data_IF_262843240628
#
_entry.id   IF_262843240628
#
_cell.length_a   1.000
_cell.length_b   1.000
_cell.length_c   1.000
_cell.angle_alpha   90.00
_cell.angle_beta   90.00
_cell.angle_gamma   90.00
#
_symmetry.space_group_name_H-M   'P 1'
#
loop_
_entity.id
_entity.type
_entity.pdbx_description
1 polymer ?
#
# COMPACT_ATOMS: atom_id res chain seq x y z
N UNK A 1 -9.23 -2.92 -4.46
CA UNK A 1 -8.56 -1.71 -4.40
C UNK A 1 -7.01 -2.60 -3.54
N UNK A 2 -5.73 -1.96 -4.17
CA UNK A 2 -4.59 -2.92 -3.93
C UNK A 2 -3.85 -2.67 -2.02
N UNK A 3 -3.50 -2.89 -1.43
CA UNK A 3 -3.21 -2.99 0.01
C UNK A 3 -2.25 -1.71 -0.06
N UNK A 4 -1.41 -2.35 -0.85
CA UNK A 4 -0.09 -1.28 -1.20
C UNK A 4 -0.05 0.31 -1.10
N UNK A 5 -1.09 0.22 -2.17
CA UNK A 5 -2.09 1.95 -2.76
C UNK A 5 -2.22 2.40 -1.64
N UNK A 6 -3.40 1.98 -0.62
CA UNK A 6 -3.34 1.90 0.19
C UNK A 6 -2.86 2.66 1.40
N UNK A 7 -2.18 1.72 1.48
CA UNK A 7 -0.83 2.36 2.83
C UNK A 7 -0.31 3.14 2.61
N UNK A 8 0.46 3.29 1.08
CA UNK A 8 1.34 4.42 0.65
C UNK A 8 0.68 5.81 0.81
N UNK A 9 -0.55 5.59 0.28
CA UNK A 9 -1.31 7.01 0.18
C UNK A 9 -1.69 7.49 1.71
N UNK A 10 -1.78 6.67 3.00
CA UNK A 10 -2.42 6.98 4.05
C UNK A 10 -1.00 7.29 4.56
N UNK A 11 0.13 6.50 4.20
CA UNK A 11 1.22 7.48 4.67
C UNK A 11 1.85 8.81 4.49
N UNK A 12 1.56 9.07 3.25
CA UNK A 12 1.82 10.34 2.38
C UNK A 12 1.00 11.47 2.94
N UNK A 13 -0.44 10.83 3.58
CA UNK A 13 -1.36 12.19 4.09
C UNK A 13 -1.71 12.35 5.67
N UNK A 14 -0.82 10.98 6.28
CA UNK A 14 -1.52 10.98 7.93
C UNK A 14 -0.95 12.28 8.41
N UNK A 15 0.20 12.69 7.95
CA UNK A 15 0.68 14.56 8.55
C UNK A 15 -0.23 15.62 8.58
N UNK A 16 -1.09 15.66 7.63
CA UNK A 16 -2.18 16.87 7.53
C UNK A 16 -3.86 16.14 7.46
N UNK A 17 -4.03 14.96 7.58
CA UNK A 17 -5.24 14.51 7.66
C UNK A 17 -5.28 13.40 8.92
N UNK A 18 -6.28 13.42 10.00
CA UNK A 18 -6.51 11.79 10.91
C UNK A 18 -6.25 10.78 10.12
N UNK A 19 -5.86 9.83 10.32
CA UNK A 19 -5.86 8.13 9.59
C UNK A 19 -6.94 7.63 9.54
N UNK A 20 -7.81 7.74 10.63
CA UNK A 20 -9.16 7.31 10.68
C UNK A 20 -10.21 8.26 9.64
N UNK A 21 -9.80 9.51 9.57
CA UNK A 21 -10.56 10.05 8.30
C UNK A 21 -10.10 9.84 6.56
N UNK A 22 -9.46 9.97 7.00
CA UNK A 22 -8.41 8.78 5.01
C UNK A 22 -8.81 7.09 4.72
N UNK A 23 -9.03 6.64 5.93
CA UNK A 23 -9.51 5.29 5.93
C UNK A 23 -10.94 5.42 5.67
N UNK A 24 -11.59 6.18 6.14
CA UNK A 24 -13.03 6.38 6.08
C UNK A 24 -13.56 6.92 4.79
N UNK A 25 -12.50 7.70 4.28
CA UNK A 25 -13.17 8.37 2.54
C UNK A 25 -12.59 6.78 1.46
N UNK A 26 -11.63 6.14 2.22
CA UNK A 26 -11.15 5.02 1.36
C UNK A 26 -12.01 3.65 1.22
N UNK A 27 -12.94 4.35 2.51
CA UNK A 27 -14.05 2.89 2.62
C UNK A 27 -13.64 1.98 3.15
N UNK A 28 -12.11 1.83 4.08
CA UNK A 28 -11.17 0.77 4.52
C UNK A 28 -10.97 1.18 5.90
N UNK A 29 -11.15 -0.25 6.84
CA UNK A 29 -11.92 -0.22 8.25
C UNK A 29 -10.14 -0.05 8.75
N UNK A 30 -10.23 0.96 9.85
CA UNK A 30 -8.82 1.06 10.52
C UNK A 30 -8.24 0.22 10.87
N UNK A 31 -8.27 -1.33 11.09
CA UNK A 31 -7.92 -2.18 11.57
C UNK A 31 -7.59 -3.21 10.48
N UNK A 32 -7.73 -2.82 8.99
CA UNK A 32 -7.35 -3.57 8.05
C UNK A 32 -6.18 -2.67 7.79
N UNK A 33 -6.35 -1.36 7.49
CA UNK A 33 -5.40 -0.69 7.50
C UNK A 33 -3.88 -0.71 8.39
N UNK A 34 -4.02 -0.87 9.47
CA UNK A 34 -3.31 -1.23 10.76
C UNK A 34 -2.43 -2.93 10.19
N UNK A 35 -3.46 -3.20 9.57
CA UNK A 35 -3.00 -5.14 9.00
C UNK A 35 -1.72 -4.93 8.17
N UNK A 36 -2.63 -4.10 7.13
CA UNK A 36 -1.64 -3.68 5.87
C UNK A 36 -0.71 -3.41 6.36
N UNK A 37 -0.22 -2.53 7.04
CA UNK A 37 0.99 -1.57 7.76
C UNK A 37 1.91 -2.69 7.86
N UNK A 38 1.95 -3.85 8.50
CA UNK A 38 2.98 -4.77 9.10
C UNK A 38 2.65 -5.47 8.20
N UNK A 39 2.12 -5.48 6.74
CA UNK A 39 2.92 -6.25 5.13
C UNK A 39 3.76 -5.56 4.43
N UNK A 40 4.46 -7.04 4.38
CA UNK A 40 5.82 -6.37 3.39
C UNK A 40 4.94 -6.70 2.37
N UNK A 41 5.12 -5.47 1.54
CA UNK A 41 4.45 -5.08 0.05
C UNK A 41 6.20 -5.50 -0.74
N UNK A 42 7.55 -5.22 -0.41
CA UNK A 42 8.52 -5.66 -1.23
C UNK A 42 8.30 -6.84 -2.17
N UNK A 43 8.93 -6.77 -3.85
CA UNK A 43 8.78 -7.65 -4.65
C UNK A 43 9.78 -8.40 -4.32
N UNK A 44 9.51 -9.63 -4.74
CA UNK A 44 10.33 -10.99 -4.33
C UNK A 44 11.42 -10.74 -5.34
N UNK A 45 12.53 -11.25 -5.55
CA UNK A 45 13.20 -11.24 -6.53
C UNK A 45 12.98 -11.91 -7.74
N UNK A 46 12.37 -13.26 -7.55
CA UNK A 46 11.46 -13.38 -8.62
C UNK A 46 10.69 -12.58 -9.52
N UNK A 47 9.87 -11.67 -8.52
CA UNK A 47 9.13 -10.45 -9.33
C UNK A 47 9.70 -9.66 -9.41
N UNK A 48 10.79 -9.11 -8.80
CA UNK A 48 11.66 -8.66 -9.79
C UNK A 48 12.71 -9.18 -11.08
N UNK A 49 12.61 -10.03 -10.98
CA UNK A 49 13.46 -10.72 -12.23
C UNK A 49 12.19 -10.87 -13.59
N UNK A 50 10.97 -11.18 -13.27
CA UNK A 50 10.14 -11.07 -14.17
C UNK A 50 10.12 -9.62 -14.64
N UNK A 51 9.97 -8.63 -13.71
CA UNK A 51 9.55 -7.18 -14.34
C UNK A 51 11.02 -6.92 -15.11
N UNK A 52 11.99 -7.33 -14.73
CA UNK A 52 13.23 -6.81 -15.80
C UNK A 52 13.29 -7.93 -17.04
N UNK A 53 12.30 -8.47 -17.25
CA UNK A 53 12.14 -9.29 -18.20
C UNK A 53 11.59 -8.70 -19.14
N UNK A 54 9.95 -8.64 -18.78
CA UNK A 54 9.11 -7.71 -19.13
C UNK A 54 8.80 -6.46 -19.82
N UNK A 55 10.18 -5.40 -18.86
CA UNK A 55 10.13 -3.93 -19.73
C UNK A 55 11.14 -4.13 -20.73
N UNK A 56 12.53 -5.39 -20.95
CA UNK A 56 13.13 -5.69 -22.02
C UNK A 56 12.66 -5.47 -23.37
N UNK A 57 11.36 -6.29 -23.14
CA UNK A 57 10.73 -6.63 -24.73
C UNK A 57 9.81 -5.58 -24.85
#
# INVERSE_FOLDING_TARGET
>A
MSPQVVVKLVEELKDKYAVHLICSCLNVPISTYYRWKKKDFSPTIIEETIGKICKKN
#
